data_IF_705165575789
#
_entry.id   IF_705165575789
#
_cell.length_a   1.000
_cell.length_b   1.000
_cell.length_c   1.000
_cell.angle_alpha   90.00
_cell.angle_beta   90.00
_cell.angle_gamma   90.00
#
_symmetry.space_group_name_H-M   'P 1'
#
loop_
_entity.id
_entity.type
_entity.pdbx_description
1 polymer ?
#
# COMPACT_ATOMS: atom_id res chain seq x y z
N UNK A 1 -3.35 5.79 7.81
CA UNK A 1 -2.97 4.79 7.07
C UNK A 1 -3.13 3.39 7.39
N UNK A 2 -3.81 2.52 6.84
CA UNK A 2 -3.62 0.98 7.38
C UNK A 2 -2.15 0.19 6.44
N UNK A 3 -1.63 -0.03 6.99
CA UNK A 3 -0.33 -1.00 6.34
C UNK A 3 -0.84 -2.60 6.75
N UNK A 4 -0.55 -3.57 6.10
CA UNK A 4 -1.22 -4.97 5.83
C UNK A 4 0.04 -5.37 4.72
N UNK A 5 0.12 -6.70 4.72
CA UNK A 5 0.91 -7.50 3.51
C UNK A 5 1.93 -6.71 3.01
N UNK A 6 2.98 -6.09 3.59
CA UNK A 6 4.61 -5.27 3.10
C UNK A 6 5.69 -5.76 2.43
N UNK A 7 5.57 -7.17 2.62
CA UNK A 7 7.19 -8.15 2.99
C UNK A 7 7.38 -7.81 1.08
N UNK A 8 6.90 -7.78 -0.14
CA UNK A 8 7.36 -8.08 -1.41
C UNK A 8 7.10 -6.50 -2.19
N UNK A 9 6.72 -6.69 -3.20
CA UNK A 9 6.20 -5.44 -3.76
C UNK A 9 6.91 -5.63 -5.37
N UNK A 10 7.56 -6.84 -6.13
CA UNK A 10 8.16 -7.11 -6.77
C UNK A 10 6.77 -6.25 -8.62
N UNK A 11 5.60 -6.48 -7.84
CA UNK A 11 4.60 -5.75 -8.79
C UNK A 11 3.90 -4.28 -8.56
N UNK A 12 4.40 -3.93 -7.57
CA UNK A 12 4.40 -2.59 -6.69
C UNK A 12 3.44 -2.67 -5.76
N UNK A 13 2.21 -2.05 -5.89
CA UNK A 13 1.16 -1.74 -4.23
C UNK A 13 -0.10 -1.42 -5.26
N UNK A 14 -0.85 -2.22 -3.77
CA UNK A 14 -2.52 -1.49 -4.03
C UNK A 14 -2.97 -0.52 -3.13
N UNK A 15 -3.82 0.29 -3.70
CA UNK A 15 -4.50 1.20 -2.55
C UNK A 15 -5.94 1.29 -2.72
N UNK A 16 -5.87 0.15 -1.16
CA UNK A 16 -8.11 0.33 -1.66
C UNK A 16 -8.47 1.86 -0.81
N UNK A 17 -10.20 1.63 -0.92
CA UNK A 17 -9.79 3.51 -1.36
C UNK A 17 -9.16 4.33 -1.91
N UNK A 18 -8.15 4.11 -2.87
CA UNK A 18 -7.53 4.71 -3.75
C UNK A 18 -8.52 5.34 -4.50
N UNK A 19 -9.97 5.04 -5.12
CA UNK A 19 -11.01 5.31 -6.23
C UNK A 19 -12.00 5.87 -4.93
N UNK A 20 -12.12 5.92 -4.06
CA UNK A 20 -12.70 7.04 -3.19
C UNK A 20 -12.34 8.31 -2.91
N UNK A 21 -10.87 8.47 -2.79
CA UNK A 21 -10.01 9.87 -1.78
C UNK A 21 -8.89 9.97 -3.11
N UNK A 22 -9.58 10.50 -4.27
CA UNK A 22 -8.88 10.56 -5.51
C UNK A 22 -7.84 11.83 -5.28
N UNK A 23 -8.05 12.39 -4.70
CA UNK A 23 -7.10 13.81 -4.53
C UNK A 23 -5.74 12.97 -3.62
N UNK A 24 -5.70 12.37 -2.83
CA UNK A 24 -5.01 11.88 -1.84
C UNK A 24 -4.21 10.52 -2.66
N UNK A 25 -4.66 9.75 -3.29
CA UNK A 25 -4.21 8.84 -4.48
C UNK A 25 -3.74 9.53 -5.65
N UNK A 26 -3.90 10.44 -6.20
CA UNK A 26 -2.92 11.75 -7.22
C UNK A 26 -1.94 12.05 -6.45
N UNK A 27 -1.98 12.20 -5.37
CA UNK A 27 -0.42 12.56 -4.76
C UNK A 27 0.78 11.48 -4.94
N UNK A 28 -0.03 10.24 -4.28
CA UNK A 28 0.95 9.32 -4.40
C UNK A 28 1.20 8.86 -5.42
N UNK A 29 0.48 8.54 -6.85
CA UNK A 29 0.79 8.53 -7.73
C UNK A 29 2.33 10.02 -8.73
N UNK A 30 1.73 11.14 -7.94
CA UNK A 30 2.60 11.69 -8.32
C UNK A 30 4.29 11.71 -7.84
N UNK A 31 4.38 11.59 -6.80
CA UNK A 31 5.60 11.10 -6.06
C UNK A 31 6.28 10.16 -6.24
N UNK A 32 5.39 9.27 -7.05
CA UNK A 32 5.83 7.65 -7.87
C UNK A 32 6.31 8.06 -8.81
N UNK A 33 5.60 9.08 -9.78
CA UNK A 33 5.95 9.37 -11.18
C UNK A 33 7.48 10.07 -11.15
N UNK A 34 7.39 11.21 -9.65
CA UNK A 34 8.74 11.61 -9.90
C UNK A 34 9.79 11.33 -9.33
N UNK A 35 9.57 9.94 -8.74
CA UNK A 35 10.68 9.12 -7.98
C UNK A 35 11.03 8.22 -8.42
N UNK A 36 10.46 7.32 -8.89
CA UNK A 36 9.82 6.07 -9.81
C UNK A 36 10.53 5.07 -8.33
N UNK A 37 9.57 5.30 -7.38
CA UNK A 37 10.05 4.28 -6.06
C UNK A 37 9.33 2.58 -6.45
N UNK A 38 7.81 2.55 -6.52
CA UNK A 38 7.75 1.51 -7.03
C UNK A 38 7.32 1.30 -8.32
N UNK A 39 6.99 -0.10 -8.70
CA UNK A 39 6.38 -0.24 -10.44
C UNK A 39 5.11 0.10 -10.84
N UNK A 40 4.42 0.04 -9.74
CA UNK A 40 2.64 0.77 -10.13
C UNK A 40 1.97 0.79 -8.52
N UNK A 41 1.13 1.58 -8.91
CA UNK A 41 0.63 2.21 -8.03
C UNK A 41 -1.08 1.90 -8.45
N UNK A 42 -1.87 0.55 -7.85
CA UNK A 42 -3.18 0.23 -8.37
C UNK A 42 -3.68 0.90 -7.27
N UNK A 43 -5.19 1.17 -7.68
CA UNK A 43 -6.34 1.63 -6.59
C UNK A 43 -7.49 0.63 -6.80
N UNK A 44 -8.01 0.28 -6.06
CA UNK A 44 -9.28 -0.03 -5.92
C UNK A 44 -10.55 0.55 -5.15
N UNK A 45 -11.95 0.26 -5.26
CA UNK A 45 -12.89 1.41 -4.05
C UNK A 45 -13.05 0.74 -2.80
N UNK A 46 -14.31 0.57 -2.59
CA UNK A 46 -14.33 0.77 -0.83
C UNK A 46 -14.24 -0.80 -1.31
N UNK A 47 -13.86 -1.15 0.50
CA UNK A 47 -13.91 -3.11 0.48
C UNK A 47 -13.82 -2.63 2.19
N UNK A 48 -14.59 -4.19 2.76
CA UNK A 48 -14.51 -4.79 3.99
C UNK A 48 -13.61 -5.61 4.02
N UNK A 49 -12.02 -5.00 4.18
CA UNK A 49 -10.81 -6.37 4.08
C UNK A 49 -9.60 -5.43 4.48
N UNK A 50 -9.93 -5.14 5.46
CA UNK A 50 -8.55 -4.83 6.17
C UNK A 50 -9.58 -3.47 6.90
N UNK A 51 -8.20 -2.77 8.50
CA UNK A 51 -9.43 -2.22 9.76
C UNK A 51 -9.70 -0.94 9.16
N UNK A 52 -8.86 -0.34 8.34
CA UNK A 52 -9.56 0.80 7.79
C UNK A 52 -10.73 0.89 7.28
N UNK A 53 -11.81 -0.27 7.06
CA UNK A 53 -13.15 -0.17 6.90
C UNK A 53 -13.69 0.78 7.74
N UNK A 54 -14.09 0.35 9.21
CA UNK A 54 -14.96 0.69 9.81
C UNK A 54 -14.73 2.72 10.09
N UNK A 55 -13.28 2.98 10.17
CA UNK A 55 -12.28 4.49 10.07
C UNK A 55 -13.41 4.79 8.91
N UNK A 56 -13.22 4.52 7.68
CA UNK A 56 -13.98 4.75 6.65
C UNK A 56 -15.39 5.61 6.80
N UNK A 57 -15.95 4.49 7.36
CA UNK A 57 -17.41 4.44 7.30
C UNK A 57 -18.07 5.62 8.57
N UNK A 58 -16.95 5.69 9.34
CA UNK A 58 -17.08 6.94 10.46
C UNK A 58 -17.03 8.05 9.99
N UNK A 59 -16.39 8.31 8.60
CA UNK A 59 -15.60 9.67 7.93
C UNK A 59 -14.61 9.82 7.98
N UNK A 60 -13.50 8.84 8.62
CA UNK A 60 -12.13 9.22 8.92
C UNK A 60 -11.46 9.00 7.36
N UNK A 61 -11.24 10.02 6.66
CA UNK A 61 -10.17 9.50 5.63
C UNK A 61 -9.24 8.15 5.73
N UNK A 62 -9.18 6.99 4.90
CA UNK A 62 -8.20 6.15 5.05
C UNK A 62 -8.03 5.46 4.22
N UNK A 63 -6.68 4.91 3.68
CA UNK A 63 -6.36 4.50 3.08
C UNK A 63 -5.64 2.79 3.45
N UNK A 64 -6.31 1.64 2.68
CA UNK A 64 -5.41 0.42 3.14
C UNK A 64 -4.50 0.15 2.14
N UNK A 65 -3.36 -0.19 2.50
CA UNK A 65 -1.76 -0.57 1.45
C UNK A 65 -1.53 -2.33 1.59
N UNK A 66 -1.03 -2.55 0.51
CA UNK A 66 -0.34 -3.60 0.52
C UNK A 66 0.42 -4.14 -0.87
N UNK A 67 1.26 -4.88 -0.66
CA UNK A 67 2.44 -5.20 -1.78
C UNK A 67 2.17 -5.74 -2.67
N UNK A 68 2.57 -6.49 -3.98
CA UNK A 68 1.73 -6.63 -5.01
C UNK A 68 3.45 -7.58 -5.17
N UNK A 69 2.64 -8.94 -6.20
CA UNK A 69 3.84 -9.80 -6.55
C UNK A 69 5.06 -10.30 -5.48
N UNK A 70 6.03 -11.42 -5.91
CA UNK A 70 6.62 -11.83 -4.95
C UNK A 70 6.19 -13.03 -4.36
N UNK A 71 6.91 -13.58 -3.60
CA UNK A 71 6.30 -14.84 -2.24
C UNK A 71 5.14 -14.70 -1.61
N UNK A 72 3.94 -15.28 -1.73
CA UNK A 72 2.74 -15.57 -0.82
C UNK A 72 2.77 -16.27 0.48
N UNK A 73 3.09 -16.19 1.51
CA UNK A 73 2.48 -17.38 2.56
C UNK A 73 1.73 -16.54 3.51
N UNK A 74 0.85 -15.60 2.51
CA UNK A 74 -0.29 -15.21 3.90
C UNK A 74 -0.96 -15.98 4.23
N UNK A 75 -1.14 -16.20 5.47
CA UNK A 75 -1.59 -17.31 6.48
C UNK A 75 -1.31 -18.52 6.65
N UNK A 76 -0.14 -18.79 6.19
CA UNK A 76 1.00 -19.98 6.18
C UNK A 76 1.59 -20.18 7.30
N UNK A 77 2.59 -21.51 7.56
CA UNK A 77 3.48 -21.73 7.93
C UNK A 77 4.83 -20.83 7.98
N UNK A 78 5.05 -20.66 6.70
CA UNK A 78 5.88 -20.00 5.79
C UNK A 78 6.01 -18.78 5.68
N UNK A 79 5.28 -17.94 6.32
CA UNK A 79 5.34 -16.72 7.17
C UNK A 79 6.09 -16.29 8.13
N UNK A 80 7.53 -16.25 7.72
CA UNK A 80 8.85 -16.75 8.70
C UNK A 80 10.24 -15.45 8.45
N UNK A 81 10.80 -15.28 8.84
CA UNK A 81 11.78 -13.92 8.21
C UNK A 81 12.44 -14.38 7.48
N UNK A 82 12.64 -15.86 7.26
CA UNK A 82 13.43 -16.50 6.27
C UNK A 82 13.26 -16.53 4.90
N UNK A 83 12.07 -16.49 4.81
CA UNK A 83 10.57 -16.17 3.22
C UNK A 83 10.54 -14.70 3.27
N UNK A 84 10.76 -13.82 3.82
CA UNK A 84 10.24 -12.18 3.76
C UNK A 84 11.42 -11.45 2.69
N UNK A 85 11.18 -11.51 1.79
CA UNK A 85 12.44 -10.89 1.05
C UNK A 85 12.69 -9.16 1.12
N UNK A 86 11.44 -8.53 1.51
CA UNK A 86 11.62 -7.27 1.44
C UNK A 86 12.14 -6.60 0.12
N UNK A 87 11.23 -7.24 -0.76
CA UNK A 87 11.97 -7.21 -2.16
C UNK A 87 11.70 -5.57 -2.69
N UNK A 88 10.71 -4.41 -2.51
CA UNK A 88 10.50 -3.12 -2.53
C UNK A 88 10.39 -2.66 -1.20
N UNK A 89 10.54 -3.28 -0.06
CA UNK A 89 10.14 -2.36 1.04
C UNK A 89 10.81 -1.14 1.43
N UNK A 90 12.07 -0.93 0.79
CA UNK A 90 12.84 0.52 0.96
C UNK A 90 11.76 1.50 0.40
N UNK A 91 11.53 1.62 -1.04
CA UNK A 91 10.76 2.40 -1.67
C UNK A 91 9.69 3.15 -1.64
N UNK A 92 8.66 1.43 -0.53
CA UNK A 92 7.20 1.64 -0.33
C UNK A 92 7.62 2.30 0.91
N UNK A 93 8.35 2.23 1.71
CA UNK A 93 8.69 2.80 3.34
C UNK A 93 9.13 4.43 2.75
N UNK A 94 9.74 5.17 1.82
CA UNK A 94 9.99 6.46 1.48
C UNK A 94 8.89 6.77 0.63
N UNK A 95 7.92 6.02 0.09
CA UNK A 95 6.88 6.60 -0.98
C UNK A 95 5.90 7.23 0.20
N UNK A 96 5.44 6.52 1.29
CA UNK A 96 4.95 6.77 2.12
C UNK A 96 5.05 7.57 3.21
N UNK A 97 6.46 7.64 3.38
CA UNK A 97 6.71 9.11 4.22
C UNK A 97 7.05 10.22 3.27
N UNK A 98 7.25 10.40 2.30
CA UNK A 98 6.81 11.88 1.20
C UNK A 98 5.81 12.04 1.21
N UNK A 99 4.76 11.33 1.37
CA UNK A 99 3.49 10.62 1.18
C UNK A 99 2.98 11.99 2.02
N UNK A 100 2.96 11.38 3.72
CA UNK A 100 3.13 11.87 4.56
C UNK A 100 3.22 13.37 5.06
N UNK A 101 4.56 13.41 4.38
CA UNK A 101 4.85 14.84 4.48
C UNK A 101 4.39 16.02 3.68
N UNK A 102 3.78 15.46 2.94
CA UNK A 102 3.35 16.12 1.51
C UNK A 102 1.57 16.94 1.78
N UNK A 103 1.26 15.37 2.68
CA UNK A 103 -0.05 16.22 3.11
C UNK A 103 -0.82 16.89 3.84
#
# INVERSE_FOLDING_TARGET
MNLDLLGTGDDGMMVVNGAIFTKQFELLEKINKDKQLVKEIKKRGKAQNSDHYWFTELGVPSFFIYTLGGVSFYHDIDDVEKTLPLTDYKDVFKLLTEFAEKL
#
